data_IF_447832398033
#
_entry.id   IF_447832398033
#
_cell.length_a   1.000
_cell.length_b   1.000
_cell.length_c   1.000
_cell.angle_alpha   90.00
_cell.angle_beta   90.00
_cell.angle_gamma   90.00
#
_symmetry.space_group_name_H-M   'P 1'
#
loop_
_entity.id
_entity.type
_entity.pdbx_description
1 polymer ?
#
# COMPACT_ATOMS: atom_id res chain seq x y z
N UNK A 1 13.76 32.15 4.66
CA UNK A 1 14.00 31.55 6.53
C UNK A 1 14.50 30.18 5.47
N UNK A 2 15.50 30.16 5.78
CA UNK A 2 16.28 28.85 5.18
C UNK A 2 16.50 28.12 6.27
N UNK A 3 15.28 27.75 7.32
CA UNK A 3 15.44 26.49 8.91
C UNK A 3 15.68 25.42 8.20
N UNK A 4 17.32 25.29 8.49
CA UNK A 4 17.74 23.88 8.39
C UNK A 4 17.30 22.73 9.23
N UNK A 5 16.10 22.15 8.42
CA UNK A 5 15.70 21.00 8.91
C UNK A 5 16.36 19.71 9.85
N UNK A 6 16.38 20.36 10.89
CA UNK A 6 16.79 19.06 11.65
C UNK A 6 16.84 17.85 11.42
N UNK A 7 16.90 16.82 10.75
CA UNK A 7 16.65 15.69 10.62
C UNK A 7 16.24 14.91 11.49
N UNK A 8 14.91 14.63 12.73
CA UNK A 8 14.98 14.20 13.36
C UNK A 8 15.36 12.25 13.47
N UNK A 9 16.01 12.38 13.34
CA UNK A 9 16.48 10.73 14.33
C UNK A 9 15.88 9.95 14.95
N UNK A 10 14.52 9.85 14.63
CA UNK A 10 13.41 8.83 14.71
C UNK A 10 13.57 7.29 15.30
N UNK A 11 14.34 7.13 14.07
CA UNK A 11 15.07 5.37 13.81
C UNK A 11 16.41 5.09 14.35
N UNK A 12 16.75 6.01 15.10
CA UNK A 12 18.05 6.01 15.76
C UNK A 12 18.99 4.50 15.91
N UNK A 13 19.37 4.04 15.03
CA UNK A 13 20.25 2.52 15.22
C UNK A 13 18.89 1.22 15.52
N UNK A 14 17.87 1.78 15.01
CA UNK A 14 16.51 0.42 15.21
C UNK A 14 17.07 -0.11 13.56
N UNK A 15 16.18 -1.38 13.15
CA UNK A 15 16.52 -2.16 12.26
C UNK A 15 15.20 -2.11 11.63
N UNK A 16 15.12 -1.62 10.70
CA UNK A 16 14.01 -1.96 9.36
C UNK A 16 13.56 -3.31 8.64
N UNK A 17 12.85 -3.83 8.29
CA UNK A 17 12.66 -4.41 7.04
C UNK A 17 11.73 -3.48 6.51
N UNK A 18 11.60 -3.06 4.71
CA UNK A 18 10.97 -2.93 4.06
C UNK A 18 10.84 -4.03 2.79
N UNK A 19 9.48 -4.27 2.50
CA UNK A 19 9.40 -4.99 1.03
C UNK A 19 9.22 -4.53 -0.12
N UNK A 20 9.26 -4.62 -1.07
CA UNK A 20 9.05 -4.23 -2.19
C UNK A 20 9.99 -2.63 -2.41
N UNK A 21 11.20 -3.02 -1.83
CA UNK A 21 11.93 -1.99 -1.81
C UNK A 21 12.60 -1.59 -2.58
N UNK A 22 12.85 -2.19 -4.10
CA UNK A 22 13.51 -1.55 -5.12
C UNK A 22 13.04 -0.87 -5.98
N UNK A 23 11.72 -0.20 -5.80
CA UNK A 23 10.74 0.94 -6.34
C UNK A 23 9.67 1.53 -5.76
N UNK A 24 9.48 2.52 -5.88
CA UNK A 24 7.96 3.21 -6.06
C UNK A 24 7.97 3.59 -4.67
N UNK A 25 6.47 3.02 -3.65
CA UNK A 25 7.17 3.69 -2.39
C UNK A 25 7.45 2.61 -1.36
N UNK A 26 7.96 1.82 -1.78
CA UNK A 26 8.91 0.90 -0.70
C UNK A 26 10.75 1.59 -0.32
N UNK A 27 11.11 1.51 -2.01
CA UNK A 27 12.42 2.69 -1.95
C UNK A 27 11.79 3.78 -1.05
N UNK A 28 10.47 4.98 -1.19
CA UNK A 28 10.92 5.80 -0.83
C UNK A 28 10.42 5.76 1.00
N UNK A 29 10.00 4.86 1.34
CA UNK A 29 9.96 4.29 2.67
C UNK A 29 11.17 3.99 3.40
N UNK A 30 12.10 3.44 2.46
CA UNK A 30 13.69 2.60 3.20
C UNK A 30 14.69 3.95 3.25
N UNK A 31 14.44 4.85 2.00
CA UNK A 31 15.58 6.52 1.98
C UNK A 31 14.78 6.79 3.55
N UNK A 32 13.28 7.02 3.58
CA UNK A 32 12.93 7.93 4.37
C UNK A 32 13.44 7.11 5.90
N UNK A 33 13.52 6.17 6.32
CA UNK A 33 13.52 5.64 7.74
C UNK A 33 15.02 5.75 7.41
N UNK A 34 16.07 5.26 6.37
CA UNK A 34 17.46 5.57 6.74
C UNK A 34 18.23 6.74 7.31
N UNK A 35 17.11 7.84 5.99
CA UNK A 35 17.65 9.55 6.73
C UNK A 35 17.40 9.50 7.74
N UNK A 36 16.31 9.01 9.04
CA UNK A 36 16.06 9.15 10.25
C UNK A 36 17.22 8.25 11.25
N UNK A 37 17.72 7.28 10.75
CA UNK A 37 19.32 6.28 11.32
C UNK A 37 18.49 5.26 10.75
N UNK A 38 17.64 4.46 10.79
CA UNK A 38 17.16 3.51 10.58
C UNK A 38 18.14 2.76 9.69
N UNK A 39 18.82 1.52 10.34
CA UNK A 39 19.84 0.41 9.20
C UNK A 39 18.34 -0.46 8.76
N UNK A 40 18.39 -0.67 6.92
CA UNK A 40 17.53 -1.21 6.40
C UNK A 40 17.49 -2.28 5.76
N UNK A 41 16.81 -3.41 5.73
CA UNK A 41 16.93 -4.47 5.29
C UNK A 41 15.70 -4.22 3.84
N UNK A 42 16.28 -4.32 2.93
CA UNK A 42 15.84 -3.81 1.62
C UNK A 42 15.30 -5.31 0.92
N UNK A 43 14.34 -5.71 0.96
CA UNK A 43 13.54 -6.47 0.15
C UNK A 43 12.69 -6.67 -1.14
N UNK A 44 13.19 -7.11 -2.11
CA UNK A 44 12.53 -7.13 -3.16
C UNK A 44 13.15 -8.41 -4.25
N UNK A 45 12.14 -8.53 -5.52
CA UNK A 45 12.42 -9.48 -6.53
C UNK A 45 13.48 -9.36 -7.31
N UNK A 46 13.76 -7.30 -7.32
CA UNK A 46 14.48 -7.13 -8.52
C UNK A 46 16.18 -7.03 -7.68
N UNK A 47 16.84 -7.93 -7.62
CA UNK A 47 18.29 -7.82 -7.02
C UNK A 47 19.06 -6.35 -7.29
N UNK A 48 19.08 -6.26 -8.48
CA UNK A 48 19.71 -4.63 -8.88
C UNK A 48 19.22 -3.83 -8.26
N UNK A 49 18.00 -3.60 -8.49
CA UNK A 49 17.24 -2.37 -7.93
C UNK A 49 17.71 -2.12 -6.10
N UNK A 50 17.37 -3.29 -5.30
CA UNK A 50 17.68 -2.94 -3.66
C UNK A 50 19.19 -3.32 -3.66
N UNK A 51 20.01 -3.39 -4.73
CA UNK A 51 21.67 -3.47 -4.48
C UNK A 51 21.63 -1.66 -4.65
N UNK A 52 21.33 -1.14 -5.95
CA UNK A 52 21.74 0.28 -5.79
C UNK A 52 20.78 0.93 -4.84
N UNK A 53 19.22 0.62 -4.16
CA UNK A 53 19.25 1.71 -3.70
C UNK A 53 19.88 1.42 -2.15
N UNK A 54 20.73 0.52 -1.59
CA UNK A 54 21.14 0.15 -0.26
C UNK A 54 22.32 0.58 -0.69
N UNK A 55 22.79 0.62 -2.13
CA UNK A 55 24.42 1.89 -1.76
C UNK A 55 24.33 3.08 -1.82
N UNK A 56 22.95 3.72 -1.93
CA UNK A 56 22.52 4.93 -1.37
C UNK A 56 21.97 4.97 -0.09
N UNK A 57 21.78 4.56 0.61
CA UNK A 57 21.69 4.86 2.15
C UNK A 57 22.16 5.05 2.96
N UNK A 58 22.05 6.58 3.70
CA UNK A 58 23.23 6.89 4.68
C UNK A 58 23.85 6.08 5.91
N UNK A 59 23.16 4.92 6.29
CA UNK A 59 22.85 4.01 7.28
C UNK A 59 23.53 2.55 6.76
N UNK A 60 23.78 1.78 7.22
CA UNK A 60 24.51 0.15 7.23
C UNK A 60 23.02 -0.82 6.65
N UNK A 61 23.22 -0.63 5.47
CA UNK A 61 21.63 -1.72 4.88
C UNK A 61 22.16 -2.64 4.21
N UNK A 62 20.74 -3.51 4.26
CA UNK A 62 21.74 -4.76 3.42
C UNK A 62 20.66 -5.38 2.09
N UNK A 63 20.60 -5.63 1.00
CA UNK A 63 19.58 -5.53 0.36
C UNK A 63 19.64 -7.45 -0.29
N UNK A 64 18.31 -7.96 -0.14
CA UNK A 64 17.95 -9.16 -0.06
C UNK A 64 16.94 -9.37 -1.02
N UNK A 65 17.25 -10.69 -2.03
CA UNK A 65 16.89 -10.95 -3.10
C UNK A 65 15.68 -11.91 -2.32
N UNK A 66 14.19 -11.67 -2.43
CA UNK A 66 13.18 -12.65 -2.22
C UNK A 66 11.87 -12.33 -2.64
N UNK A 67 10.98 -13.51 -3.22
CA UNK A 67 9.80 -13.59 -3.44
C UNK A 67 8.86 -13.42 -2.28
N UNK A 68 8.16 -12.07 -1.78
CA UNK A 68 8.09 -12.44 -0.13
C UNK A 68 6.55 -13.43 -0.54
N UNK A 69 5.82 -14.29 -1.57
CA UNK A 69 4.83 -15.08 -1.39
C UNK A 69 5.68 -16.65 -1.19
N UNK A 70 6.83 -16.30 -1.29
CA UNK A 70 7.59 -17.79 -0.61
C UNK A 70 7.71 -17.86 0.78
N UNK A 71 7.15 -18.81 1.68
CA UNK A 71 8.07 -18.76 2.75
C UNK A 71 9.27 -19.01 2.95
N UNK A 72 9.66 -19.74 2.64
CA UNK A 72 11.25 -20.11 2.82
C UNK A 72 11.57 -18.60 2.42
N UNK A 73 12.06 -17.67 1.07
CA UNK A 73 12.40 -16.50 0.85
C UNK A 73 11.88 -15.72 2.33
N UNK A 74 10.58 -16.14 2.52
CA UNK A 74 10.48 -14.94 3.70
C UNK A 74 11.42 -15.54 4.92
N UNK A 75 11.46 -16.70 5.34
CA UNK A 75 12.53 -17.19 6.50
C UNK A 75 14.04 -16.06 6.27
N UNK A 76 14.10 -16.66 4.13
CA UNK A 76 15.49 -16.14 4.49
C UNK A 76 15.97 -14.60 4.55
N UNK A 77 14.96 -14.00 4.29
CA UNK A 77 15.55 -12.23 3.98
C UNK A 77 15.19 -11.99 6.12
N UNK A 78 14.65 -12.51 6.79
CA UNK A 78 14.39 -12.13 8.34
C UNK A 78 15.79 -12.81 8.92
N UNK A 79 16.08 -14.16 8.50
CA UNK A 79 17.58 -14.58 8.43
C UNK A 79 18.79 -13.86 8.48
N UNK A 80 18.73 -13.02 7.38
CA UNK A 80 20.01 -12.21 6.95
C UNK A 80 19.89 -11.08 7.55
N UNK A 81 18.80 -10.33 8.14
CA UNK A 81 18.74 -9.01 8.79
C UNK A 81 18.95 -9.67 10.31
N UNK A 82 18.57 -10.72 10.48
CA UNK A 82 18.86 -11.06 12.27
C UNK A 82 20.50 -11.27 12.40
N UNK A 83 21.12 -11.69 11.48
CA UNK A 83 22.23 -12.30 11.47
C UNK A 83 23.17 -10.53 11.15
N UNK A 84 22.60 -9.56 10.41
CA UNK A 84 23.25 -8.49 9.57
C UNK A 84 23.41 -7.59 11.08
N UNK A 85 22.32 -7.35 11.81
CA UNK A 85 21.77 -6.51 12.69
C UNK A 85 21.34 -6.84 14.44
N UNK A 86 21.32 -8.31 14.45
CA UNK A 86 21.26 -8.93 15.71
C UNK A 86 19.86 -8.98 15.97
N UNK A 87 18.74 -8.16 15.69
CA UNK A 87 17.27 -7.63 15.32
C UNK A 87 16.49 -6.57 14.47
N UNK A 88 15.52 -7.03 14.71
CA UNK A 88 14.53 -6.24 13.17
C UNK A 88 13.05 -5.61 14.58
N UNK A 89 13.38 -4.22 14.59
CA UNK A 89 12.16 -3.41 14.92
C UNK A 89 11.23 -2.99 14.63
N UNK A 90 11.11 -2.70 13.02
CA UNK A 90 10.09 -2.05 12.47
C UNK A 90 9.86 -2.84 11.03
N UNK A 91 8.77 -2.78 10.85
CA UNK A 91 8.46 -3.71 9.49
C UNK A 91 7.35 -2.71 8.63
N UNK A 92 7.36 -2.59 6.97
CA UNK A 92 7.20 -1.98 6.59
C UNK A 92 6.63 -3.35 5.08
N UNK A 93 5.45 -4.10 5.65
CA UNK A 93 4.94 -5.14 4.39
C UNK A 93 4.22 -4.11 3.16
N UNK A 94 5.44 -3.47 2.19
CA UNK A 94 4.66 -3.15 1.17
C UNK A 94 4.50 -3.55 -0.23
N UNK A 95 5.11 -4.60 -0.40
CA UNK A 95 5.55 -5.07 -1.70
C UNK A 95 3.74 -5.73 -2.16
N UNK A 96 3.60 -5.47 -3.51
CA UNK A 96 2.15 -5.71 -4.21
C UNK A 96 2.35 -5.67 -5.77
N UNK A 97 1.22 -6.58 -6.25
CA UNK A 97 0.89 -6.22 -8.06
C UNK A 97 -0.22 -5.69 -8.03
N UNK A 98 -0.72 -5.31 -8.95
CA UNK A 98 -2.42 -4.82 -9.52
C UNK A 98 -2.82 -5.92 -10.24
N UNK A 99 -2.05 -6.78 -10.87
CA UNK A 99 -2.81 -8.13 -12.15
C UNK A 99 -3.63 -7.45 -13.61
N UNK A 100 -4.20 -8.14 -14.00
CA UNK A 100 -4.51 -7.08 -14.96
C UNK A 100 -5.95 -6.27 -14.50
N UNK A 101 -6.29 -5.51 -15.96
CA UNK A 101 -7.55 -4.82 -16.33
C UNK A 101 -8.69 -4.79 -16.93
N UNK A 102 -8.61 -6.80 -17.54
CA UNK A 102 -9.52 -7.59 -17.76
C UNK A 102 -11.20 -7.67 -16.77
N UNK A 103 -12.45 -7.51 -17.34
CA UNK A 103 -13.45 -7.48 -17.27
C UNK A 103 -13.81 -8.39 -16.34
N UNK A 104 -14.63 -8.66 -15.26
CA UNK A 104 -14.52 -9.53 -14.13
C UNK A 104 -15.14 -10.93 -15.10
N UNK A 105 -15.99 -11.12 -16.46
CA UNK A 105 -16.54 -12.30 -16.91
C UNK A 105 -15.28 -13.02 -17.95
N UNK A 106 -13.95 -12.42 -18.32
CA UNK A 106 -12.70 -12.06 -18.13
C UNK A 106 -11.71 -12.49 -17.47
N UNK A 107 -11.46 -12.42 -16.55
CA UNK A 107 -10.80 -12.53 -15.82
C UNK A 107 -10.51 -13.60 -15.95
N UNK A 108 -8.82 -14.27 -15.83
CA UNK A 108 -8.06 -15.69 -15.44
C UNK A 108 -8.01 -15.75 -14.19
N UNK A 109 -8.31 -17.26 -13.39
CA UNK A 109 -7.99 -17.65 -12.37
C UNK A 109 -6.84 -16.97 -12.00
N UNK A 110 -5.15 -17.54 -13.05
CA UNK A 110 -4.06 -17.43 -12.42
C UNK A 110 -3.39 -15.58 -12.34
N UNK A 111 -4.71 -14.92 -12.96
CA UNK A 111 -4.26 -13.55 -12.62
C UNK A 111 -4.62 -13.28 -11.34
N UNK A 112 -6.18 -14.12 -10.61
CA UNK A 112 -6.30 -13.30 -9.36
C UNK A 112 -5.82 -14.20 -8.53
N UNK A 113 -5.36 -15.58 -8.40
CA UNK A 113 -4.19 -16.29 -7.35
C UNK A 113 -2.53 -15.64 -6.97
N UNK A 114 -2.27 -15.02 -8.76
CA UNK A 114 -0.78 -14.64 -8.64
C UNK A 114 -1.17 -13.22 -7.59
N UNK A 115 -2.10 -12.38 -8.10
CA UNK A 115 -2.60 -10.91 -6.67
C UNK A 115 -2.57 -11.80 -5.27
N UNK A 116 -3.19 -12.84 -5.28
CA UNK A 116 -3.55 -13.18 -3.95
C UNK A 116 -2.28 -13.48 -3.11
N UNK A 117 -1.37 -14.03 -4.10
CA UNK A 117 -0.07 -14.99 -3.33
C UNK A 117 0.79 -14.47 -2.71
N UNK A 118 1.01 -12.50 -3.97
CA UNK A 118 1.84 -11.50 -3.03
C UNK A 118 0.97 -10.52 -2.41
N UNK A 119 -0.02 -10.14 -2.50
CA UNK A 119 -0.85 -9.15 -2.22
C UNK A 119 -0.96 -9.24 -0.59
N UNK A 120 -2.02 -10.74 -0.66
CA UNK A 120 -2.61 -11.43 1.01
C UNK A 120 -1.28 -11.92 1.36
N UNK A 121 -1.15 -13.36 0.85
CA UNK A 121 0.04 -14.24 1.42
C UNK A 121 1.01 -13.80 1.57
N UNK A 122 1.92 -13.01 0.89
CA UNK A 122 3.26 -12.42 1.19
C UNK A 122 2.86 -11.67 2.28
N UNK A 123 2.04 -10.69 2.47
CA UNK A 123 1.88 -10.05 3.47
C UNK A 123 1.87 -10.66 5.17
N UNK A 124 0.50 -11.72 4.82
CA UNK A 124 1.17 -12.52 5.68
C UNK A 124 1.82 -12.95 6.17
N UNK A 125 2.54 -13.82 5.39
CA UNK A 125 4.24 -14.27 5.81
C UNK A 125 4.92 -13.25 6.41
N UNK A 126 5.20 -12.06 5.75
CA UNK A 126 5.69 -10.83 6.48
C UNK A 126 5.33 -10.97 7.99
N UNK A 127 3.81 -10.84 8.30
CA UNK A 127 3.51 -10.64 9.28
C UNK A 127 3.84 -11.34 10.34
N UNK A 128 3.68 -12.89 9.78
CA UNK A 128 3.43 -13.82 10.59
C UNK A 128 5.33 -14.58 11.45
N UNK A 129 6.00 -13.83 10.39
CA UNK A 129 7.68 -13.80 10.54
C UNK A 129 7.92 -12.41 11.86
N UNK A 130 7.02 -11.23 11.07
CA UNK A 130 7.34 -10.72 12.85
C UNK A 130 6.84 -10.66 13.60
N UNK A 131 6.00 -10.89 14.07
CA UNK A 131 5.44 -11.61 15.46
C UNK A 131 5.96 -12.73 15.96
N UNK A 132 6.57 -13.48 15.07
CA UNK A 132 7.45 -14.76 16.19
C UNK A 132 8.61 -14.17 16.35
N UNK A 133 8.88 -13.21 15.73
CA UNK A 133 10.41 -12.17 16.14
C UNK A 133 10.06 -11.70 16.97
N UNK A 134 9.36 -11.14 17.27
CA UNK A 134 8.95 -10.18 18.34
C UNK A 134 8.59 -11.11 19.49
N UNK A 135 8.29 -12.10 19.39
CA UNK A 135 7.93 -13.16 20.51
C UNK A 135 9.46 -13.59 21.16
N UNK A 136 9.94 -14.25 20.38
CA UNK A 136 11.18 -15.01 20.67
C UNK A 136 12.23 -13.65 21.22
N UNK A 137 12.37 -12.36 20.88
CA UNK A 137 12.71 -11.29 20.98
C UNK A 137 12.44 -11.18 22.58
N UNK A 138 11.18 -11.31 22.62
CA UNK A 138 10.47 -10.94 24.24
C UNK A 138 10.44 -11.96 25.43
N UNK A 139 10.62 -13.32 25.09
CA UNK A 139 11.17 -14.46 25.73
C UNK A 139 12.55 -14.45 25.96
N UNK A 140 13.32 -13.85 25.04
CA UNK A 140 14.96 -13.87 25.00
C UNK A 140 15.07 -12.77 26.16
N UNK A 141 14.17 -11.77 26.36
CA UNK A 141 14.32 -10.32 26.78
C UNK A 141 14.08 -10.66 28.41
N UNK A 142 13.09 -11.46 28.85
CA UNK A 142 12.08 -11.74 29.87
C UNK A 142 11.09 -10.79 30.08
N UNK A 143 10.58 -9.96 29.11
CA UNK A 143 9.58 -8.91 29.36
C UNK A 143 9.38 -8.62 27.58
N UNK A 144 8.15 -7.69 27.59
CA UNK A 144 7.54 -7.95 26.34
C UNK A 144 8.36 -6.64 25.48
N UNK A 145 8.96 -7.09 24.46
CA UNK A 145 9.42 -6.49 23.20
C UNK A 145 8.33 -5.43 22.81
N UNK A 146 8.55 -3.82 22.19
CA UNK A 146 7.39 -3.35 21.58
C UNK A 146 8.39 -3.64 20.02
N UNK A 147 6.85 -3.17 19.10
CA UNK A 147 7.11 -3.43 17.85
C UNK A 147 6.19 -2.73 16.98
N UNK A 148 6.60 -2.30 15.98
CA UNK A 148 5.33 -2.03 14.72
C UNK A 148 5.36 -2.68 13.36
N UNK A 149 4.90 -2.35 13.22
CA UNK A 149 3.85 -2.93 11.68
C UNK A 149 3.28 -2.34 10.66
N UNK A 150 3.67 -1.58 9.30
CA UNK A 150 3.16 -1.03 8.68
C UNK A 150 2.50 -1.89 7.41
N UNK A 151 1.39 -1.67 7.17
CA UNK A 151 1.03 -2.58 5.76
C UNK A 151 1.19 -1.26 4.72
N UNK A 152 0.78 -1.34 3.28
CA UNK A 152 0.73 -0.79 2.32
C UNK A 152 -0.56 -1.30 1.50
N UNK A 153 -1.78 -0.20 2.48
CA UNK A 153 -3.24 -1.09 1.74
C UNK A 153 -3.37 -0.20 0.41
N UNK A 154 -4.63 0.76 0.37
CA UNK A 154 -5.04 1.54 -1.19
C UNK A 154 -6.15 1.83 -0.78
N UNK A 155 -6.63 3.12 -0.87
CA UNK A 155 -7.85 3.81 -1.53
C UNK A 155 -8.53 2.41 -1.73
N UNK A 156 -8.17 1.39 -2.60
CA UNK A 156 -8.91 0.49 -3.13
C UNK A 156 -9.63 -0.73 -2.28
N UNK A 157 -9.15 -0.24 -0.78
CA UNK A 157 -9.19 -1.03 0.70
C UNK A 157 -10.47 -0.38 1.07
N UNK A 158 -10.99 1.04 0.58
CA UNK A 158 -11.74 1.67 1.37
C UNK A 158 -13.03 1.76 0.28
N UNK A 159 -12.86 1.15 -0.84
CA UNK A 159 -13.75 1.83 -2.21
C UNK A 159 -14.08 0.50 -3.19
N UNK A 160 -14.63 0.46 -3.78
CA UNK A 160 -14.82 -0.03 -4.96
C UNK A 160 -14.85 0.59 -6.52
N UNK A 161 -14.26 -0.15 -7.33
CA UNK A 161 -13.96 0.24 -8.62
C UNK A 161 -14.28 -1.33 -9.64
N UNK A 162 -15.00 -0.91 -11.12
CA UNK A 162 -15.46 -1.47 -11.85
C UNK A 162 -14.23 -2.80 -12.48
N UNK A 163 -12.86 -2.22 -12.21
CA UNK A 163 -11.49 -2.86 -12.94
C UNK A 163 -10.99 -3.25 -11.94
N UNK A 164 -9.70 -4.14 -11.91
CA UNK A 164 -8.89 -4.23 -10.88
C UNK A 164 -9.36 -5.23 -9.93
N UNK A 165 -10.31 -5.91 -10.11
CA UNK A 165 -11.12 -7.00 -9.00
C UNK A 165 -9.95 -7.95 -8.27
N UNK A 166 -8.72 -8.53 -8.79
CA UNK A 166 -7.74 -8.92 -8.02
C UNK A 166 -6.74 -8.16 -6.83
N UNK A 167 -6.49 -7.27 -7.34
CA UNK A 167 -5.87 -5.87 -6.83
C UNK A 167 -7.10 -5.29 -5.85
N UNK A 168 -8.37 -5.46 -6.14
CA UNK A 168 -8.90 -4.68 -4.69
C UNK A 168 -9.53 -5.94 -4.01
N UNK A 169 -10.21 -6.89 -4.17
CA UNK A 169 -10.16 -8.25 -3.46
C UNK A 169 -9.03 -8.18 -2.70
N UNK A 170 -7.70 -8.02 -3.17
CA UNK A 170 -6.05 -8.47 -2.04
C UNK A 170 -6.04 -7.27 -0.74
N UNK A 171 -6.35 -6.18 -1.14
CA UNK A 171 -6.30 -4.76 -0.88
C UNK A 171 -7.62 -4.74 0.65
N UNK A 172 -8.48 -4.89 0.29
CA UNK A 172 -9.78 -5.37 1.32
C UNK A 172 -9.14 -6.34 2.40
N UNK A 173 -8.60 -7.48 1.86
CA UNK A 173 -8.03 -8.20 2.99
C UNK A 173 -6.70 -7.96 3.79
N UNK A 174 -5.96 -7.04 2.86
CA UNK A 174 -4.83 -5.89 4.34
C UNK A 174 -5.96 -5.60 5.44
N UNK A 175 -6.92 -5.10 5.47
CA UNK A 175 -7.54 -4.49 6.09
C UNK A 175 -8.06 -5.25 7.24
N UNK A 176 -8.45 -6.89 6.92
CA UNK A 176 -8.25 -8.00 7.89
C UNK A 176 -7.19 -8.58 8.47
N UNK A 177 -5.85 -8.50 7.56
CA UNK A 177 -4.67 -8.48 8.42
C UNK A 177 -3.98 -7.47 9.27
N UNK A 178 -5.10 -6.39 9.17
CA UNK A 178 -4.48 -4.84 9.93
C UNK A 178 -5.15 -5.67 11.53
N UNK A 179 -6.59 -5.11 11.03
CA UNK A 179 -7.51 -5.40 12.20
C UNK A 179 -7.41 -6.53 13.05
N UNK A 180 -7.08 -8.06 12.68
CA UNK A 180 -6.91 -9.03 13.42
C UNK A 180 -5.61 -8.66 14.25
N UNK A 181 -4.34 -8.69 13.65
CA UNK A 181 -2.96 -8.56 14.13
C UNK A 181 -3.03 -7.38 14.67
N UNK A 182 -3.62 -6.29 15.24
CA UNK A 182 -3.53 -4.95 15.93
C UNK A 182 -4.24 -5.63 17.49
N UNK A 183 -5.29 -6.56 17.09
CA UNK A 183 -6.01 -6.78 18.12
C UNK A 183 -5.51 -8.05 18.95
N UNK A 184 -4.40 -9.06 18.03
CA UNK A 184 -3.27 -9.86 18.73
C UNK A 184 -2.28 -8.87 19.09
N UNK A 185 -1.56 -8.02 18.63
CA UNK A 185 -0.08 -7.62 19.03
C UNK A 185 -0.47 -6.21 19.99
N UNK A 186 -1.72 -6.04 20.54
CA UNK A 186 -1.90 -4.97 21.14
C UNK A 186 -1.30 -4.92 22.67
N UNK A 187 -1.81 -6.18 23.14
CA UNK A 187 -1.41 -6.66 24.32
C UNK A 187 -0.34 -6.99 24.68
N UNK A 188 0.75 -7.43 23.60
CA UNK A 188 2.08 -7.63 23.15
C UNK A 188 2.73 -6.26 23.31
N UNK A 189 2.25 -5.18 23.21
CA UNK A 189 2.91 -3.79 22.83
C UNK A 189 3.08 -3.65 21.49
N UNK A 190 2.73 -4.34 20.33
CA UNK A 190 2.88 -4.63 18.88
C UNK A 190 1.67 -3.71 18.34
N UNK A 191 2.10 -2.30 17.54
CA UNK A 191 1.43 -2.21 17.14
C UNK A 191 1.28 -2.30 15.57
N UNK A 192 0.23 -2.49 14.97
CA UNK A 192 -0.33 -2.92 13.55
C UNK A 192 -1.11 -1.81 13.19
N UNK A 193 -0.52 -1.13 11.56
CA UNK A 193 -1.08 -0.42 11.04
C UNK A 193 -1.13 -0.33 9.73
N UNK A 194 -1.89 0.37 8.61
CA UNK A 194 -1.95 0.19 7.31
C UNK A 194 -1.99 1.65 6.93
N UNK A 195 -1.45 2.14 5.85
CA UNK A 195 -1.13 3.22 5.09
C UNK A 195 -2.64 3.19 4.00
N UNK A 196 -3.22 3.43 3.77
CA UNK A 196 -3.72 3.77 2.11
C UNK A 196 -3.29 4.85 1.26
N UNK A 197 -2.48 4.60 -0.20
CA UNK A 197 -2.15 5.99 -0.98
C UNK A 197 -3.39 5.96 -1.05
N UNK A 198 -3.35 7.44 -2.05
CA UNK A 198 -4.24 7.68 -3.02
C UNK A 198 -3.87 7.65 -4.50
N UNK A 199 -3.64 8.60 -5.41
CA UNK A 199 -3.35 8.61 -6.51
C UNK A 199 -1.75 9.03 -6.86
N UNK A 200 -1.08 7.85 -6.82
CA UNK A 200 0.25 8.05 -6.83
C UNK A 200 0.97 7.40 -7.86
N UNK A 201 1.47 8.13 -8.69
CA UNK A 201 1.83 7.70 -10.17
C UNK A 201 3.36 6.77 -9.61
N UNK A 202 3.38 5.51 -10.02
CA UNK A 202 4.75 4.83 -9.26
C UNK A 202 4.52 3.59 -10.56
N UNK A 203 5.43 2.87 -10.70
CA UNK A 203 6.22 2.56 -11.65
C UNK A 203 5.27 1.41 -11.83
N UNK A 204 4.75 0.56 -10.42
CA UNK A 204 3.84 -0.24 -10.75
C UNK A 204 2.51 -0.26 -11.54
N UNK A 205 1.99 1.46 -12.19
CA UNK A 205 1.37 1.43 -13.28
C UNK A 205 1.53 1.72 -14.52
N UNK A 206 3.15 1.98 -14.67
CA UNK A 206 3.62 2.64 -15.93
C UNK A 206 3.68 1.73 -16.53
N UNK A 207 3.54 0.39 -16.57
CA UNK A 207 3.28 -0.63 -17.55
C UNK A 207 1.69 -0.87 -18.31
N UNK A 208 1.10 0.33 -17.64
CA UNK A 208 -0.48 0.74 -17.84
C UNK A 208 -0.70 1.97 -18.44
N UNK A 209 0.35 2.93 -19.11
CA UNK A 209 0.52 4.15 -19.05
C UNK A 209 -0.99 4.38 -20.41
N UNK A 210 -0.69 3.50 -21.16
CA UNK A 210 -1.83 3.77 -22.37
C UNK A 210 -3.01 3.05 -22.18
N UNK A 211 -3.10 2.32 -21.46
CA UNK A 211 -4.69 1.49 -20.60
C UNK A 211 -5.69 2.85 -20.14
N UNK A 212 -6.82 3.12 -20.70
CA UNK A 212 -7.88 3.85 -20.09
C UNK A 212 -7.75 3.23 -18.19
N UNK A 213 -7.89 4.32 -17.79
CA UNK A 213 -7.65 3.72 -16.12
C UNK A 213 -5.53 4.02 -15.65
N UNK A 214 -4.66 4.30 -17.08
CA UNK A 214 -3.69 4.08 -16.94
C UNK A 214 -2.95 5.48 -16.57
N UNK A 215 -1.62 6.13 -16.46
CA UNK A 215 -0.81 7.00 -16.60
C UNK A 215 -1.44 8.95 -16.48
N UNK A 216 -1.96 8.37 -17.84
CA UNK A 216 -2.33 9.96 -18.08
C UNK A 216 -3.60 10.03 -17.38
N UNK A 217 -4.41 9.00 -17.16
CA UNK A 217 -5.51 9.37 -16.81
C UNK A 217 -5.33 9.64 -15.10
N UNK A 218 -4.57 8.93 -14.55
CA UNK A 218 -4.06 9.10 -13.24
C UNK A 218 -3.52 10.64 -12.91
N UNK A 219 -2.69 11.28 -13.49
CA UNK A 219 -2.74 12.63 -13.26
C UNK A 219 -3.72 13.14 -13.23
N UNK A 220 -4.81 12.91 -14.48
CA UNK A 220 -6.57 13.78 -14.41
C UNK A 220 -7.18 13.23 -13.46
N UNK A 221 -7.29 12.00 -12.77
CA UNK A 221 -7.92 12.00 -11.23
C UNK A 221 -7.62 12.73 -10.26
N UNK A 222 -6.14 12.63 -10.58
CA UNK A 222 -5.04 13.23 -9.02
C UNK A 222 -5.92 14.95 -9.31
N UNK A 223 -6.00 15.30 -10.35
CA UNK A 223 -6.08 17.08 -10.18
C UNK A 223 -7.97 17.45 -10.09
N UNK A 224 -8.77 16.08 -9.32
CA UNK A 224 -9.75 15.76 -9.48
C UNK A 224 -9.99 16.21 -7.54
N UNK A 225 -8.85 15.71 -7.27
CA UNK A 225 -8.77 15.13 -5.85
C UNK A 225 -8.75 16.63 -5.00
N UNK A 226 -8.85 17.02 -3.26
CA UNK A 226 -9.34 18.04 -2.84
C UNK A 226 -8.05 19.01 -2.79
N UNK A 227 -6.95 18.11 -3.17
CA UNK A 227 -5.35 18.56 -3.08
C UNK A 227 -5.41 18.79 -4.34
N UNK A 228 -5.85 18.36 -5.62
CA UNK A 228 -5.84 18.82 -6.77
C UNK A 228 -4.30 18.31 -7.19
N UNK A 229 -3.67 17.61 -6.76
CA UNK A 229 -2.44 17.09 -7.61
C UNK A 229 -2.17 15.71 -7.15
N UNK A 230 -1.38 14.69 -7.92
CA UNK A 230 -1.38 12.81 -7.27
C UNK A 230 -0.17 13.57 -6.31
N UNK A 231 -0.18 12.07 -5.51
CA UNK A 231 0.85 12.05 -4.17
C UNK A 231 2.15 11.64 -4.53
N UNK A 232 3.37 11.69 -3.47
CA UNK A 232 4.35 11.51 -4.09
C UNK A 232 4.48 10.15 -3.82
N UNK A 233 5.59 9.12 -3.92
CA UNK A 233 6.15 8.38 -2.38
C UNK A 233 6.81 9.19 -1.44
N UNK A 234 7.34 9.75 -1.07
CA UNK A 234 8.13 10.38 -0.09
C UNK A 234 6.91 11.45 0.81
N UNK A 235 5.80 11.67 -0.20
CA UNK A 235 4.42 11.93 0.79
C UNK A 235 3.20 10.64 1.38
N UNK A 236 3.86 9.32 1.05
CA UNK A 236 3.40 8.35 2.08
C UNK A 236 4.58 7.21 3.01
N UNK A 237 6.04 7.91 2.50
CA UNK A 237 6.70 7.10 3.13
C UNK A 237 7.12 8.28 4.48
N UNK A 238 6.41 9.40 4.59
CA UNK A 238 6.37 10.19 5.65
C UNK A 238 5.11 9.87 6.58
N UNK A 239 4.71 9.17 6.18
CA UNK A 239 3.14 8.38 7.26
C UNK A 239 3.23 7.56 7.08
N UNK A 240 4.08 6.33 6.51
CA UNK A 240 4.78 5.39 6.78
C UNK A 240 5.89 5.53 8.14
N UNK A 241 6.70 6.27 7.94
CA UNK A 241 8.08 6.75 9.28
C UNK A 241 6.89 7.43 10.48
N UNK A 242 5.97 8.05 10.20
CA UNK A 242 5.12 8.18 11.51
C UNK A 242 4.53 7.45 12.25
N UNK A 243 3.88 6.55 11.28
CA UNK A 243 3.11 5.18 11.96
C UNK A 243 4.42 4.02 12.71
N UNK A 244 5.06 4.40 11.81
CA UNK A 244 6.67 3.31 12.94
C UNK A 244 6.71 3.97 14.00
N UNK A 245 7.33 5.21 13.72
CA UNK A 245 7.52 5.95 14.86
C UNK A 245 6.91 5.68 16.11
N UNK A 246 7.39 6.24 17.52
CA UNK A 246 7.12 6.49 18.48
C UNK A 246 5.60 7.23 18.52
N UNK A 247 5.61 8.70 17.87
CA UNK A 247 4.89 9.52 17.68
C UNK A 247 3.57 9.13 17.13
N UNK A 248 3.52 7.81 16.69
CA UNK A 248 2.05 6.63 16.95
C UNK A 248 2.29 6.04 17.59
N UNK A 249 2.74 6.18 19.05
CA UNK A 249 2.58 5.12 20.17
C UNK A 249 1.17 4.90 20.58
N UNK A 250 0.56 5.44 20.28
CA UNK A 250 -1.51 4.91 20.56
C UNK A 250 -1.95 5.00 19.64
N UNK A 251 -1.35 4.96 18.36
CA UNK A 251 -2.23 4.39 17.26
C UNK A 251 -1.98 2.39 16.69
N UNK A 252 -3.11 2.14 16.63
CA UNK A 252 -3.03 0.56 16.33
C UNK A 252 -4.46 0.07 15.67
N UNK A 253 -4.46 -0.86 14.60
CA UNK A 253 -5.61 -1.37 14.17
C UNK A 253 -6.00 0.30 12.77
N UNK A 254 -5.11 1.07 12.48
CA UNK A 254 -5.92 2.07 12.01
C UNK A 254 -5.36 2.02 10.53
N UNK A 255 -6.10 2.48 9.47
CA UNK A 255 -6.03 2.28 7.56
C UNK A 255 -5.64 3.78 7.67
N UNK A 256 -5.00 4.61 7.88
CA UNK A 256 -4.41 6.21 7.51
C UNK A 256 -4.33 6.52 6.03
N UNK A 257 -5.74 7.28 5.19
CA UNK A 257 -5.52 7.49 4.06
C UNK A 257 -4.70 8.26 3.98
N UNK A 258 -3.85 8.12 2.70
CA UNK A 258 -2.44 9.08 2.29
C UNK A 258 -2.44 9.64 0.90
N UNK A 259 -4.14 10.50 0.76
CA UNK A 259 -4.98 10.15 -0.44
C UNK A 259 -5.42 11.31 -1.07
N UNK A 260 -4.60 12.71 -0.70
CA UNK A 260 -5.28 13.94 -1.06
C UNK A 260 -6.34 14.23 -0.85
N UNK A 261 -7.33 13.32 -0.09
CA UNK A 261 -8.93 13.66 -0.22
C UNK A 261 -9.52 12.78 -0.90
N UNK A 262 -8.76 11.56 -2.01
CA UNK A 262 -9.63 11.12 -2.85
C UNK A 262 -10.75 10.43 -2.28
N UNK A 263 -10.48 9.57 -1.01
CA UNK A 263 -11.19 8.55 -0.54
C UNK A 263 -12.40 9.55 -0.08
N UNK A 264 -12.74 10.56 0.13
CA UNK A 264 -13.93 10.99 0.79
C UNK A 264 -14.56 11.96 -0.16
N UNK A 265 -14.62 12.26 -1.65
CA UNK A 265 -15.00 13.06 -2.23
C UNK A 265 -15.96 12.11 -3.36
N UNK A 266 -16.87 12.94 -3.78
CA UNK A 266 -17.59 12.41 -4.52
C UNK A 266 -17.50 13.27 -5.69
N UNK A 267 -16.93 12.64 -6.38
CA UNK A 267 -16.65 13.60 -7.95
C UNK A 267 -17.52 13.97 -8.76
N UNK A 268 -18.56 13.78 -8.47
CA UNK A 268 -19.68 14.25 -9.55
C UNK A 268 -20.46 14.85 -9.14
N UNK A 269 -20.28 16.01 -7.75
CA UNK A 269 -21.17 16.74 -7.37
C UNK A 269 -20.13 17.48 -6.57
N UNK A 270 -21.03 18.68 -6.18
CA UNK A 270 -20.08 19.86 -5.24
C UNK A 270 -21.30 19.59 -3.91
N UNK A 271 -22.53 18.73 -3.89
CA UNK A 271 -23.20 18.71 -3.00
C UNK A 271 -23.07 16.97 -2.86
N UNK A 272 -22.98 16.74 -1.56
CA UNK A 272 -22.91 15.12 -1.05
C UNK A 272 -24.31 14.32 -1.46
N UNK A 273 -24.98 13.71 -2.59
CA UNK A 273 -25.76 12.94 -2.93
C UNK A 273 -25.57 11.79 -3.81
N UNK A 274 -26.05 10.97 -4.20
CA UNK A 274 -25.75 9.34 -5.09
C UNK A 274 -26.42 9.97 -6.35
N UNK A 275 -26.55 10.62 -7.67
CA UNK A 275 -27.44 10.61 -8.48
C UNK A 275 -27.15 11.40 -9.38
N UNK A 276 -26.07 11.97 -9.83
CA UNK A 276 -26.01 12.77 -11.14
C UNK A 276 -24.68 12.45 -11.87
N UNK A 277 -23.85 10.82 -11.44
CA UNK A 277 -22.91 10.69 -12.64
C UNK A 277 -24.05 9.66 -13.85
N UNK A 278 -23.31 10.40 -14.73
CA UNK A 278 -23.80 9.89 -16.01
C UNK A 278 -22.90 8.93 -16.41
N UNK A 279 -23.05 7.57 -16.42
CA UNK A 279 -22.04 6.61 -15.96
C UNK A 279 -21.11 6.17 -17.54
N UNK A 280 -22.32 6.53 -18.96
CA UNK A 280 -22.55 6.50 -20.25
C UNK A 280 -21.34 6.31 -20.55
N UNK A 281 -20.50 7.26 -20.78
CA UNK A 281 -18.99 7.37 -21.38
C UNK A 281 -18.05 5.43 -20.69
N UNK A 282 -18.67 5.43 -19.62
CA UNK A 282 -17.54 4.55 -18.69
C UNK A 282 -18.28 3.07 -19.08
N UNK A 283 -19.72 3.05 -18.65
CA UNK A 283 -20.54 2.17 -19.22
C UNK A 283 -20.26 1.47 -20.82
N UNK A 284 -20.69 2.48 -21.88
CA UNK A 284 -20.52 1.77 -23.14
C UNK A 284 -18.73 1.42 -23.72
N UNK A 285 -17.90 2.04 -22.07
CA UNK A 285 -16.47 1.30 -22.42
C UNK A 285 -16.70 0.13 -22.14
N UNK A 286 -17.41 -0.08 -20.87
CA UNK A 286 -17.07 -1.46 -20.80
C UNK A 286 -18.03 -2.52 -21.03
N UNK A 287 -19.34 -1.82 -21.90
CA UNK A 287 -20.13 -2.80 -22.26
C UNK A 287 -20.39 -2.74 -23.82
N UNK A 288 -20.40 -1.80 -24.65
CA UNK A 288 -20.22 -1.35 -25.87
C UNK A 288 -21.63 -0.45 -25.46
N UNK A 289 -21.61 0.29 -26.31
CA UNK A 289 -23.04 1.35 -26.92
C UNK A 289 -24.04 0.69 -27.10
N UNK A 290 -25.29 1.12 -26.31
CA UNK A 290 -26.70 0.48 -26.47
C UNK A 290 -26.98 -0.64 -25.48
N UNK A 291 -25.58 -0.93 -24.56
CA UNK A 291 -25.73 -2.44 -23.79
C UNK A 291 -26.85 -2.12 -22.80
N UNK A 292 -27.81 -1.07 -22.20
CA UNK A 292 -28.56 -0.97 -21.77
C UNK A 292 -30.29 -1.00 -22.65
N UNK A 293 -30.30 -1.08 -23.93
CA UNK A 293 -31.18 -0.76 -24.80
C UNK A 293 -30.99 0.54 -24.64
N UNK A 294 -32.00 0.93 -25.61
CA UNK A 294 -32.38 2.45 -25.86
C UNK A 294 -33.70 2.33 -24.68
N UNK A 295 -33.74 3.68 -23.17
CA UNK A 295 -34.82 3.55 -23.06
C UNK A 295 -36.02 3.42 -23.71
N UNK A 296 -37.06 3.06 -24.00
CA UNK A 296 -38.52 3.00 -24.21
C UNK A 296 -39.18 4.26 -23.39
N UNK A 297 -38.89 5.35 -24.70
CA UNK A 297 -39.59 6.58 -23.96
C UNK A 297 -40.52 6.57 -23.19
N UNK A 298 -40.30 7.22 -22.03
CA UNK A 298 -41.42 8.10 -21.33
C UNK A 298 -42.12 9.01 -22.24
N UNK A 299 -42.25 9.10 -23.43
CA UNK A 299 -43.19 9.92 -23.71
C UNK A 299 -43.87 10.90 -22.66
N UNK A 300 -43.79 11.98 -22.63
CA UNK A 300 -44.35 12.92 -21.60
C UNK A 300 -44.92 13.30 -22.45
N UNK A 301 -46.62 12.55 -23.36
CA UNK A 301 -47.30 13.51 -23.36
C UNK A 301 -48.07 14.33 -22.55
N UNK A 302 -47.78 15.55 -23.19
CA UNK A 302 -48.97 16.50 -22.35
C UNK A 302 -50.25 15.93 -22.90
N UNK A 303 -50.98 15.85 -22.00
CA UNK A 303 -52.38 16.46 -21.74
C UNK A 303 -52.93 17.44 -21.17
N UNK A 304 -52.92 18.40 -21.91
CA UNK A 304 -53.54 19.75 -21.35
C UNK A 304 -55.01 19.18 -21.52
N UNK A 305 -55.88 19.55 -20.19
CA UNK A 305 -57.16 19.90 -20.08
C UNK A 305 -57.39 20.77 -19.07
#
# INVERSE_FOLDING_TARGET
MTGTTSTTRRFEGAVAVVTGAGSGLGRASAVRLASEGAHVVAVDVNTAAVEALVAELPTASIAVTADVSDETAVVGYMRAGIEAFGRIDVFHLNAGIFGSFAPIPDLEVDDFERVMAVNVRGQFLGLRAALRHYRDRSESAGEPVPGSIVFTASIASLRGSADLLPYQTSKHAVTGLVHGAAVYGGPLGIRVNGVAPGIVPTELFAAAATTKGGGNDMTARASTTPLRRAGTPENIAGVVAFLLSDDAAYTTGEIVSADGGASIVNTVRPSGGAGAWDPTSIDDGLYGEGWRGTPSGHENEGSAS
#
